data_IF_612175289890
#
_entry.id   IF_612175289890
#
_cell.length_a   1.000
_cell.length_b   1.000
_cell.length_c   1.000
_cell.angle_alpha   90.00
_cell.angle_beta   90.00
_cell.angle_gamma   90.00
#
_symmetry.space_group_name_H-M   'P 1'
#
loop_
_entity.id
_entity.type
_entity.pdbx_description
1 polymer ?
#
# COMPACT_ATOMS: atom_id res chain seq x y z
N UNK A 1 -24.93 -22.63 -17.73
CA UNK A 1 -23.77 -21.85 -18.21
C UNK A 1 -23.93 -20.42 -17.96
N UNK A 2 -25.07 -19.86 -18.04
CA UNK A 2 -25.37 -18.55 -17.51
C UNK A 2 -24.73 -18.19 -15.88
N UNK A 3 -24.70 -18.92 -15.12
CA UNK A 3 -23.85 -19.00 -13.86
C UNK A 3 -22.49 -18.54 -13.66
N UNK A 4 -21.88 -19.42 -14.73
CA UNK A 4 -20.69 -19.22 -15.02
C UNK A 4 -19.93 -17.83 -15.73
N UNK A 5 -20.90 -17.24 -16.69
CA UNK A 5 -20.44 -16.32 -17.37
C UNK A 5 -20.80 -14.79 -16.13
N UNK A 6 -21.75 -14.95 -15.67
CA UNK A 6 -22.31 -13.70 -14.67
C UNK A 6 -21.01 -13.94 -13.64
N UNK A 7 -20.10 -14.67 -12.93
CA UNK A 7 -19.35 -15.18 -12.28
C UNK A 7 -17.90 -14.44 -12.49
N UNK A 8 -17.81 -14.65 -13.92
CA UNK A 8 -16.59 -14.21 -14.84
C UNK A 8 -16.92 -12.55 -14.82
N UNK A 9 -17.92 -12.25 -14.98
CA UNK A 9 -18.46 -10.42 -15.59
C UNK A 9 -17.81 -10.33 -13.85
N UNK A 10 -18.36 -10.80 -12.82
CA UNK A 10 -18.08 -10.17 -10.97
C UNK A 10 -16.81 -10.06 -10.87
N UNK A 11 -16.06 -11.22 -11.24
CA UNK A 11 -14.32 -10.69 -11.33
C UNK A 11 -13.59 -9.79 -12.07
N UNK A 12 -14.45 -9.59 -13.10
CA UNK A 12 -13.85 -8.50 -14.13
C UNK A 12 -13.94 -7.36 -13.57
N UNK A 13 -15.18 -7.16 -12.95
CA UNK A 13 -15.67 -6.10 -12.14
C UNK A 13 -14.74 -5.34 -10.94
N UNK A 14 -14.58 -6.80 -10.33
CA UNK A 14 -13.89 -6.62 -8.95
C UNK A 14 -12.42 -6.13 -9.36
N UNK A 15 -11.64 -7.01 -9.98
CA UNK A 15 -10.31 -6.41 -10.22
C UNK A 15 -10.13 -5.38 -11.11
N UNK A 16 -11.45 -4.89 -11.67
CA UNK A 16 -11.38 -3.42 -12.04
C UNK A 16 -11.38 -2.19 -10.93
N UNK A 17 -12.50 -2.65 -10.35
CA UNK A 17 -12.39 -1.97 -9.23
C UNK A 17 -11.43 -1.86 -8.04
N UNK A 18 -10.60 -2.98 -7.60
CA UNK A 18 -9.23 -2.80 -7.24
C UNK A 18 -8.30 -1.98 -7.48
N UNK A 19 -8.23 -2.55 -8.62
CA UNK A 19 -7.23 -1.89 -9.69
C UNK A 19 -7.49 -0.21 -9.62
N UNK A 20 -8.65 0.21 -9.98
CA UNK A 20 -8.69 1.61 -9.90
C UNK A 20 -8.44 2.41 -8.26
N UNK A 21 -9.19 1.60 -7.46
CA UNK A 21 -8.21 2.08 -6.02
C UNK A 21 -7.40 2.69 -5.21
N UNK A 22 -6.30 1.31 -6.15
CA UNK A 22 -4.98 1.11 -5.85
C UNK A 22 -3.89 2.30 -6.63
N UNK A 23 -4.39 2.18 -8.14
CA UNK A 23 -4.00 3.70 -8.99
C UNK A 23 -4.21 5.05 -7.94
N UNK A 24 -5.69 5.04 -7.63
CA UNK A 24 -6.10 6.17 -6.89
C UNK A 24 -5.16 6.88 -5.91
N UNK A 25 -4.94 5.82 -5.01
CA UNK A 25 -3.87 5.54 -3.62
C UNK A 25 -2.76 5.86 -4.16
N UNK A 26 -1.84 5.61 -5.62
CA UNK A 26 -0.81 6.07 -6.01
C UNK A 26 -0.91 7.02 -6.21
N UNK A 27 -1.56 7.92 -7.01
CA UNK A 27 -1.40 9.24 -7.64
C UNK A 27 -1.85 10.18 -6.34
N UNK A 28 -3.00 10.35 -5.79
CA UNK A 28 -3.19 11.38 -4.86
C UNK A 28 -2.40 11.68 -3.98
N UNK A 29 -2.18 12.97 -3.74
CA UNK A 29 -1.34 13.71 -2.82
C UNK A 29 -1.95 13.22 -1.35
N UNK A 30 -1.79 12.53 0.18
CA UNK A 30 -2.27 12.79 0.98
C UNK A 30 -1.85 13.90 1.99
N UNK A 31 -2.90 14.08 2.78
CA UNK A 31 -2.45 15.32 4.09
C UNK A 31 -1.14 14.06 5.38
N UNK A 32 -0.32 14.95 5.70
CA UNK A 32 0.40 14.35 6.57
C UNK A 32 -0.13 13.65 7.87
N UNK A 33 -1.29 13.59 8.23
CA UNK A 33 -2.07 12.62 9.06
C UNK A 33 -2.60 11.37 8.97
N UNK A 34 -2.58 10.86 7.46
CA UNK A 34 -3.02 9.95 6.40
C UNK A 34 -1.74 8.59 6.31
N UNK A 35 -2.45 7.44 6.37
CA UNK A 35 -0.57 6.44 5.93
C UNK A 35 -0.33 6.97 4.56
N UNK A 36 1.05 6.56 4.38
CA UNK A 36 0.81 7.23 3.04
C UNK A 36 0.63 5.37 2.34
N UNK A 37 0.34 6.51 1.26
CA UNK A 37 -0.50 5.77 -0.27
C UNK A 37 0.56 4.84 -0.31
N UNK A 38 1.68 4.25 -0.33
CA UNK A 38 2.32 3.40 -1.04
C UNK A 38 1.96 2.35 0.24
N UNK A 39 1.68 2.52 1.64
CA UNK A 39 0.98 1.52 2.52
C UNK A 39 0.27 0.97 2.31
N UNK A 40 -0.74 1.91 2.15
CA UNK A 40 -2.62 1.50 2.16
C UNK A 40 -2.63 0.77 0.45
N UNK A 41 -1.86 1.02 -0.07
CA UNK A 41 -2.11 0.19 -1.41
C UNK A 41 -1.22 -1.47 -1.42
N UNK A 42 -0.20 -1.23 -0.86
CA UNK A 42 0.48 -2.40 0.03
C UNK A 42 -0.49 -3.48 0.33
N UNK A 43 -1.39 -2.80 1.37
CA UNK A 43 -2.20 -3.39 2.59
C UNK A 43 -3.44 -4.17 1.91
N UNK A 44 -3.93 -2.84 0.99
CA UNK A 44 -5.12 -3.52 -0.36
C UNK A 44 -4.62 -4.50 -1.32
N UNK A 45 -3.53 -4.64 -1.60
CA UNK A 45 -3.10 -5.42 -2.84
C UNK A 45 -2.97 -6.79 -2.17
N UNK A 46 -1.85 -7.04 -0.82
CA UNK A 46 -2.10 -8.14 -0.06
C UNK A 46 -3.06 -8.20 0.46
N UNK A 47 -3.95 -8.29 0.59
CA UNK A 47 -5.62 -8.90 1.29
C UNK A 47 -6.27 -8.88 0.59
N UNK A 48 -6.28 -8.17 -0.71
CA UNK A 48 -7.57 -9.08 -1.64
C UNK A 48 -7.07 -9.13 -3.06
N UNK A 49 -5.52 -8.76 -3.77
CA UNK A 49 -5.18 -9.93 -4.93
C UNK A 49 -4.55 -11.06 -4.63
N UNK A 50 -3.90 -11.18 -3.53
CA UNK A 50 -2.60 -12.22 -3.58
C UNK A 50 -3.66 -13.34 -2.63
N UNK A 51 -4.57 -13.34 -2.50
CA UNK A 51 -5.43 -14.49 -1.99
C UNK A 51 -6.14 -14.85 -3.19
N UNK A 52 -5.87 -13.93 -4.30
CA UNK A 52 -6.92 -14.86 -5.73
C UNK A 52 -5.50 -15.38 -6.95
N UNK A 53 -4.00 -15.73 -6.58
CA UNK A 53 -3.54 -15.75 -7.96
C UNK A 53 -3.88 -16.02 -8.68
N UNK A 54 -4.91 -17.24 -8.98
CA UNK A 54 -5.02 -17.91 -9.89
C UNK A 54 -5.66 -17.15 -10.63
N UNK A 55 -5.96 -16.04 -10.64
CA UNK A 55 -6.85 -14.98 -11.63
C UNK A 55 -6.00 -13.63 -11.57
N UNK A 56 -4.74 -13.84 -11.92
CA UNK A 56 -4.08 -12.20 -11.50
C UNK A 56 -4.14 -11.59 -12.63
N UNK A 57 -4.77 -10.77 -13.23
CA UNK A 57 -4.51 -10.49 -14.74
C UNK A 57 -3.42 -9.00 -14.81
N UNK A 58 -2.58 -9.25 -16.15
CA UNK A 58 -1.34 -8.69 -15.99
C UNK A 58 -1.19 -7.18 -15.72
N UNK A 59 -2.40 -6.30 -15.77
CA UNK A 59 -2.33 -5.02 -15.29
C UNK A 59 -2.08 -4.63 -13.57
N UNK A 60 -2.57 -6.15 -12.91
CA UNK A 60 -1.89 -5.99 -11.37
C UNK A 60 -0.35 -6.31 -11.16
N UNK A 61 -0.18 -6.94 -12.28
CA UNK A 61 1.60 -7.16 -11.58
C UNK A 61 1.96 -5.85 -12.18
N UNK A 62 1.73 -4.88 -13.30
CA UNK A 62 2.47 -3.37 -13.18
C UNK A 62 1.87 -2.70 -11.83
N UNK A 63 1.00 -2.75 -11.27
CA UNK A 63 0.85 -1.80 -10.00
C UNK A 63 0.97 -2.69 -8.89
N UNK A 64 1.61 -3.88 -9.07
CA UNK A 64 2.76 -4.64 -7.75
C UNK A 64 3.95 -4.27 -8.15
N UNK A 65 4.33 -3.89 -9.43
CA UNK A 65 6.01 -3.41 -9.23
C UNK A 65 5.54 -1.78 -8.84
N UNK A 66 4.70 -0.93 -9.60
CA UNK A 66 4.68 0.35 -8.54
C UNK A 66 4.11 0.42 -7.64
N UNK A 67 3.81 -0.19 -6.91
CA UNK A 67 3.74 -0.37 -5.00
C UNK A 67 5.26 -0.75 -4.50
N UNK A 68 5.79 -1.66 -4.84
CA UNK A 68 6.92 -2.03 -4.52
C UNK A 68 8.87 -1.13 -5.06
N UNK A 69 8.28 -0.49 -6.14
CA UNK A 69 9.24 0.86 -6.72
C UNK A 69 9.11 1.74 -5.35
N UNK A 70 7.80 2.47 -5.38
CA UNK A 70 7.82 3.52 -4.56
C UNK A 70 8.07 2.84 -3.25
N UNK A 71 7.79 1.73 -2.78
CA UNK A 71 7.96 0.93 -1.05
C UNK A 71 9.46 1.39 -1.06
N UNK A 72 10.11 0.79 -1.95
CA UNK A 72 11.48 0.87 -2.46
C UNK A 72 12.40 2.42 -1.64
N UNK A 73 11.89 3.48 -2.56
CA UNK A 73 12.18 4.62 -2.19
C UNK A 73 12.25 5.06 -1.00
N UNK A 74 10.83 4.52 0.16
CA UNK A 74 10.76 4.44 1.39
C UNK A 74 11.39 4.18 1.99
N UNK A 75 12.97 2.99 1.48
CA UNK A 75 13.28 2.14 2.27
C UNK A 75 12.36 1.02 3.01
N UNK A 76 10.94 0.80 2.50
CA UNK A 76 10.01 -0.04 3.06
C UNK A 76 9.63 0.18 4.32
N UNK A 77 9.68 1.72 4.44
CA UNK A 77 9.72 2.32 6.42
C UNK A 77 8.74 3.40 5.92
N UNK A 78 7.40 3.01 6.81
CA UNK A 78 6.76 4.55 7.45
C UNK A 78 7.36 5.06 8.59
N UNK A 79 7.30 6.33 8.60
CA UNK A 79 7.52 6.73 9.96
C UNK A 79 6.67 7.88 10.42
N UNK A 80 6.13 7.81 11.80
CA UNK A 80 5.35 8.13 12.36
C UNK A 80 5.54 9.51 13.38
N UNK A 81 5.39 10.39 13.65
CA UNK A 81 5.26 11.29 14.50
C UNK A 81 3.89 11.42 15.83
N UNK A 82 4.17 11.33 16.86
CA UNK A 82 3.68 11.93 17.82
C UNK A 82 3.27 13.07 17.95
N UNK A 83 2.22 14.00 17.84
CA UNK A 83 2.50 14.81 18.38
C UNK A 83 0.95 15.47 19.72
N UNK A 84 2.17 16.22 20.80
CA UNK A 84 1.78 16.22 22.13
C UNK A 84 0.16 17.10 21.47
N UNK A 85 -0.77 16.21 22.34
CA UNK A 85 -2.71 16.70 22.35
C UNK A 85 -3.43 16.54 21.23
N UNK A 86 -2.81 15.75 20.07
CA UNK A 86 -3.36 14.97 19.03
C UNK A 86 -3.34 13.90 19.08
N UNK A 87 -4.68 13.03 18.33
CA UNK A 87 -4.99 11.76 18.40
C UNK A 87 -4.43 10.80 17.61
N UNK A 88 -4.03 12.08 16.45
CA UNK A 88 -3.22 10.94 14.77
C UNK A 88 -1.86 11.64 14.90
N UNK A 89 -0.90 10.63 14.48
CA UNK A 89 0.48 10.42 14.32
C UNK A 89 0.57 11.02 12.84
N UNK A 90 1.62 11.81 12.77
CA UNK A 90 2.10 12.71 11.56
C UNK A 90 2.77 11.98 10.48
N UNK A 91 3.09 11.62 9.57
CA UNK A 91 3.60 10.94 8.59
C UNK A 91 4.84 12.19 8.34
N UNK A 92 5.91 11.38 8.88
CA UNK A 92 7.52 12.35 8.55
C UNK A 92 8.27 11.30 7.63
N UNK A 93 9.17 12.12 7.01
CA UNK A 93 9.89 11.59 5.35
C UNK A 93 11.63 11.47 5.98
N UNK A 94 11.20 10.18 5.83
CA UNK A 94 12.65 9.52 6.67
C UNK A 94 14.37 10.00 6.25
N UNK A 95 14.58 10.61 5.25
CA UNK A 95 15.34 11.43 5.14
C UNK A 95 15.75 12.52 6.01
N UNK A 96 14.22 13.15 6.28
CA UNK A 96 14.49 14.68 7.53
C UNK A 96 14.44 13.79 9.35
N UNK A 97 14.75 12.79 9.39
CA UNK A 97 15.08 12.18 10.59
C UNK A 97 16.36 11.23 10.71
N UNK A 98 17.11 11.41 11.88
CA UNK A 98 18.11 10.61 12.39
C UNK A 98 17.78 9.56 12.64
N UNK A 99 17.41 8.37 12.28
CA UNK A 99 17.30 6.97 12.51
C UNK A 99 17.89 6.41 13.13
N UNK A 100 19.32 6.70 13.57
CA UNK A 100 19.83 6.07 14.73
C UNK A 100 19.94 7.18 16.04
N UNK A 101 19.15 8.35 15.95
CA UNK A 101 18.73 9.33 17.13
C UNK A 101 17.40 9.17 17.08
N UNK A 102 16.17 8.48 17.06
CA UNK A 102 14.50 8.28 17.10
C UNK A 102 14.52 9.31 18.85
N UNK A 103 13.60 9.97 18.75
CA UNK A 103 13.29 10.23 19.26
C UNK A 103 11.85 10.11 19.99
N UNK A 104 11.60 9.65 21.63
CA UNK A 104 10.54 8.37 22.29
C UNK A 104 9.18 8.93 21.37
N UNK A 105 8.64 9.93 20.58
CA UNK A 105 7.64 10.10 19.86
C UNK A 105 7.57 9.76 18.78
N UNK A 106 8.77 9.28 17.81
CA UNK A 106 8.44 8.63 16.85
C UNK A 106 8.69 7.19 16.43
N UNK A 107 8.04 6.54 16.01
CA UNK A 107 8.02 5.58 15.89
C UNK A 107 8.18 5.19 14.21
N UNK A 108 9.15 3.74 13.66
CA UNK A 108 9.68 3.45 12.56
C UNK A 108 8.28 2.05 12.55
N UNK A 109 7.93 2.43 11.28
CA UNK A 109 7.27 0.45 11.14
C UNK A 109 7.59 -0.08 9.59
N UNK A 110 7.79 -1.16 9.66
CA UNK A 110 8.40 -1.29 8.39
C UNK A 110 7.63 -2.97 7.86
N UNK A 111 7.56 -2.32 6.88
CA UNK A 111 6.78 -3.09 5.52
C UNK A 111 7.61 -4.10 5.03
N UNK A 112 8.45 -4.55 5.18
CA UNK A 112 9.21 -5.85 4.66
C UNK A 112 8.44 -7.09 4.18
N UNK A 113 7.85 -7.66 4.92
CA UNK A 113 6.93 -8.52 5.11
C UNK A 113 6.36 -8.42 3.82
N UNK A 114 5.20 -7.33 4.03
CA UNK A 114 4.46 -7.17 2.88
C UNK A 114 4.42 -6.95 1.78
N UNK A 115 5.94 -6.26 1.71
CA UNK A 115 6.62 -5.91 0.56
C UNK A 115 7.05 -7.30 -0.57
N UNK A 116 7.47 -7.90 0.15
CA UNK A 116 8.36 -9.29 -0.31
C UNK A 116 7.20 -10.47 -0.51
N UNK A 117 6.17 -10.08 -0.33
CA UNK A 117 4.56 -10.80 -0.50
C UNK A 117 3.95 -10.65 -2.00
N UNK A 118 4.20 -9.35 -2.16
CA UNK A 118 3.70 -8.68 -3.48
C UNK A 118 4.86 -9.58 -4.64
N UNK A 119 5.80 -8.81 -4.48
CA UNK A 119 7.43 -9.55 -4.71
C UNK A 119 7.03 -10.94 -5.86
N UNK A 120 6.05 -12.32 -5.04
CA UNK A 120 6.13 -13.04 -5.34
C UNK A 120 5.50 -13.61 -6.52
#
# INVERSE_FOLDING_TARGET
MAGLDRMYDACAFIQEYIEIQIRELLEDPMNEYQDPNWVQATLLFERVVIPCEEYIADGLFDLANDIVEKAEKYSRRAIYQRIPGMYNEKIVEADSIDMNNLSDDIRAEEYDTNIEKIKK
#
